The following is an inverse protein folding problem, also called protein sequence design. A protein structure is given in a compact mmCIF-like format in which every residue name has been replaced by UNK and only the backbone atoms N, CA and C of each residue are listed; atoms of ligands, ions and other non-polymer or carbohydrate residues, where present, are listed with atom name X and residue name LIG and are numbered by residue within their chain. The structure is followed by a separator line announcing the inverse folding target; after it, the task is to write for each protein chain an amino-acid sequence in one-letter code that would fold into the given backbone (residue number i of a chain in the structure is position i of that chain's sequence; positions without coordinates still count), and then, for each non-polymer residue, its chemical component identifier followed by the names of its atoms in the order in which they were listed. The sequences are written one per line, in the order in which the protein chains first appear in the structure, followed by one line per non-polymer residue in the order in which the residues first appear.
data_IF_485721092786
#
_entry.id   IF_485721092786
#
_cell.length_a   1.000
_cell.length_b   1.000
_cell.length_c   1.000
_cell.angle_alpha   90.00
_cell.angle_beta   90.00
_cell.angle_gamma   90.00
#
_symmetry.space_group_name_H-M   'P 1'
#
loop_
_entity.id
_entity.type
_entity.pdbx_description
1 polymer ?
#
# COMPACT_ATOMS: atom_id res chain seq x y z
N UNK A 1 -21.84 2.08 -27.74
CA UNK A 1 -22.12 1.70 -26.60
C UNK A 1 -20.52 1.23 -26.01
N UNK A 2 -20.11 2.67 -25.67
CA UNK A 2 -18.47 2.57 -25.36
C UNK A 2 -18.53 1.87 -23.40
N UNK A 3 -17.48 0.34 -23.50
CA UNK A 3 -17.63 -0.38 -22.35
C UNK A 3 -16.37 0.40 -21.87
N UNK A 4 -16.37 1.50 -21.35
CA UNK A 4 -14.98 1.25 -20.50
C UNK A 4 -15.19 1.05 -19.35
N UNK A 5 -14.31 0.08 -19.41
CA UNK A 5 -14.06 -1.58 -18.73
C UNK A 5 -12.56 -0.33 -17.59
N UNK A 6 -13.53 -0.26 -16.54
CA UNK A 6 -12.60 0.39 -15.27
C UNK A 6 -11.81 -0.51 -15.31
N UNK A 7 -10.40 -0.39 -14.89
CA UNK A 7 -9.05 -0.56 -14.56
C UNK A 7 -9.78 -1.33 -13.48
N UNK A 8 -9.78 -2.98 -13.13
CA UNK A 8 -10.14 -3.16 -11.71
C UNK A 8 -8.60 -2.82 -10.76
N UNK A 9 -9.49 -2.00 -10.03
CA UNK A 9 -8.53 -0.78 -8.74
C UNK A 9 -7.93 -2.14 -7.82
N UNK A 10 -6.70 -2.04 -8.35
CA UNK A 10 -5.52 -2.36 -7.48
C UNK A 10 -5.31 -2.87 -6.21
N UNK A 11 -5.63 -3.42 -5.76
CA UNK A 11 -5.63 -3.84 -3.94
C UNK A 11 -3.92 -3.99 -3.49
N UNK A 12 -4.59 -3.53 -2.24
CA UNK A 12 -3.34 -3.01 -1.30
C UNK A 12 -2.73 -5.14 -1.06
N UNK A 13 -1.56 -4.84 -1.03
CA UNK A 13 -0.68 -6.67 -0.24
C UNK A 13 -0.24 -6.99 1.01
N UNK A 14 -0.44 -5.68 1.50
CA UNK A 14 -0.41 -5.95 2.93
C UNK A 14 -1.13 -6.52 3.71
N UNK A 15 -0.66 -7.51 4.53
CA UNK A 15 -1.00 -8.38 5.48
C UNK A 15 -0.82 -7.45 6.84
N UNK A 16 -2.22 -8.46 8.15
CA UNK A 16 -2.09 -7.89 9.61
C UNK A 16 -0.94 -8.79 10.22
N UNK A 17 -1.22 -8.85 11.60
CA UNK A 17 -0.62 -9.62 12.38
C UNK A 17 -1.23 -10.98 12.35
N UNK A 18 -2.44 -11.17 11.94
CA UNK A 18 -3.17 -12.53 11.85
C UNK A 18 -2.92 -13.23 10.42
N UNK A 19 -2.20 -12.39 9.67
CA UNK A 19 -2.46 -12.82 8.37
C UNK A 19 -3.07 -12.26 7.34
N UNK A 20 -4.92 -11.69 8.00
CA UNK A 20 -5.20 -11.98 7.03
C UNK A 20 -5.06 -10.11 5.79
N UNK A 21 -5.22 -10.32 4.59
CA UNK A 21 -4.72 -9.20 3.82
C UNK A 21 -5.70 -8.19 4.09
N UNK A 22 -5.27 -7.09 4.30
CA UNK A 22 -5.63 -5.61 3.24
C UNK A 22 -6.46 -5.71 2.50
N UNK A 23 -8.03 -5.25 2.57
CA UNK A 23 -8.53 -5.10 1.68
C UNK A 23 -9.00 -3.64 0.95
N UNK A 24 -7.95 -2.49 1.29
CA UNK A 24 -7.71 -1.44 1.23
C UNK A 24 -7.19 -1.23 -0.22
N UNK A 25 -8.05 -0.44 -1.12
CA UNK A 25 -7.51 -0.19 -2.42
C UNK A 25 -5.78 0.62 -2.37
N UNK A 26 -5.20 -0.05 -3.48
CA UNK A 26 -3.60 0.12 -3.78
C UNK A 26 -3.74 1.66 -4.45
N UNK A 27 -2.70 2.81 -3.91
CA UNK A 27 -2.46 3.88 -4.69
C UNK A 27 -2.47 4.01 -5.96
N UNK A 28 -1.29 3.13 -6.68
CA UNK A 28 -1.30 2.99 -7.64
C UNK A 28 -2.29 2.15 -8.66
N UNK A 29 -2.79 2.15 -9.39
CA UNK A 29 -3.60 1.65 -10.43
C UNK A 29 -2.84 0.31 -11.25
N UNK A 30 -1.44 0.61 -11.76
CA UNK A 30 -0.57 -1.05 -11.94
C UNK A 30 -0.01 -1.45 -11.06
N UNK A 31 -0.38 -2.86 -11.56
CA UNK A 31 -0.10 -4.50 -10.22
C UNK A 31 1.17 -4.56 -9.96
N UNK A 32 2.18 -3.64 -11.51
CA UNK A 32 3.57 -3.94 -11.39
C UNK A 32 4.32 -3.29 -10.30
N UNK A 33 3.43 -1.94 -9.67
CA UNK A 33 4.21 -1.27 -8.80
C UNK A 33 3.74 -1.50 -7.42
N UNK A 34 4.30 -0.72 -6.44
CA UNK A 34 4.52 -1.26 -5.05
C UNK A 34 2.48 -1.45 -4.56
N UNK A 35 1.91 -2.11 -4.43
CA UNK A 35 0.84 -2.59 -3.83
C UNK A 35 0.54 -2.13 -2.92
N UNK A 36 0.13 -0.52 -2.24
CA UNK A 36 -0.03 -0.55 -1.32
C UNK A 36 -1.13 0.53 -0.93
N UNK A 37 -1.91 0.55 0.28
CA UNK A 37 -3.24 1.77 0.41
C UNK A 37 -2.16 3.07 1.26
N UNK A 38 -3.59 3.99 1.38
CA UNK A 38 -2.80 4.90 1.87
C UNK A 38 -2.09 4.74 3.69
N UNK A 39 -2.96 4.01 4.07
CA UNK A 39 -3.14 4.00 5.43
C UNK A 39 -1.88 3.15 5.60
N UNK A 40 -1.48 1.99 4.77
CA UNK A 40 0.06 1.23 5.34
C UNK A 40 1.10 2.02 4.18
N UNK A 41 0.75 2.93 3.07
CA UNK A 41 2.11 3.83 2.72
C UNK A 41 2.47 4.64 4.30
N UNK A 42 1.55 5.76 4.67
CA UNK A 42 1.77 6.27 5.96
C UNK A 42 2.62 5.45 7.41
N UNK A 43 2.02 4.45 7.71
CA UNK A 43 2.78 3.38 8.50
C UNK A 43 3.75 3.03 8.16
N UNK A 44 4.36 2.59 6.82
CA UNK A 44 5.57 2.70 6.52
C UNK A 44 6.61 3.38 6.01
N UNK A 45 6.46 5.06 6.03
CA UNK A 45 6.77 6.12 6.03
C UNK A 45 7.29 6.55 7.55
N UNK A 46 6.22 6.28 8.63
CA UNK A 46 6.60 6.63 10.15
C UNK A 46 7.88 5.53 10.80
N UNK A 47 8.02 4.20 10.02
CA UNK A 47 9.02 3.23 10.55
C UNK A 47 10.02 3.59 9.96
N UNK A 48 10.23 4.27 8.67
CA UNK A 48 11.38 5.19 8.20
C UNK A 48 11.90 6.04 8.84
N UNK A 49 11.24 6.77 9.14
CA UNK A 49 11.36 8.14 10.04
C UNK A 49 12.10 7.78 11.18
N UNK A 50 11.57 6.66 11.63
CA UNK A 50 12.30 6.04 13.39
C UNK A 50 13.35 5.35 13.25
N UNK A 51 13.45 4.77 11.99
CA UNK A 51 14.30 3.78 11.79
C UNK A 51 15.77 5.13 11.55
N UNK A 52 15.56 5.94 10.84
CA UNK A 52 16.33 6.92 10.46
C UNK A 52 17.00 7.93 11.71
N UNK A 53 16.27 8.46 12.84
CA UNK A 53 16.50 9.10 13.65
C UNK A 53 17.04 8.23 14.86
N UNK A 54 17.14 6.73 14.84
CA UNK A 54 17.96 6.06 15.67
C UNK A 54 19.18 5.55 14.95
N UNK A 55 19.67 5.83 13.82
CA UNK A 55 20.74 5.85 13.28
C UNK A 55 21.70 6.75 13.13
N UNK A 56 21.12 7.79 13.50
CA UNK A 56 21.99 9.05 13.43
C UNK A 56 22.35 9.55 15.21
N UNK A 57 21.72 8.59 16.16
CA UNK A 57 22.31 8.83 17.81
C UNK A 57 23.41 7.57 17.55
#
# INVERSE_FOLDING_TARGET
MSTTTEPARAQCRMTNAKGDRCTGEALDPDPKAIQVCQRHAAEVMALIADHRKRTRT
#
